data_IF_728235440582
#
_entry.id   IF_728235440582
#
_cell.length_a   1.000
_cell.length_b   1.000
_cell.length_c   1.000
_cell.angle_alpha   90.00
_cell.angle_beta   90.00
_cell.angle_gamma   90.00
#
_symmetry.space_group_name_H-M   'P 1'
#
loop_
_entity.id
_entity.type
_entity.pdbx_description
1 polymer ?
#
# COMPACT_ATOMS: atom_id res chain seq x y z
N UNK A 1 -8.75 -26.40 27.07
CA UNK A 1 -7.49 -25.19 26.50
C UNK A 1 -8.40 -24.12 26.00
N UNK A 2 -8.44 -23.00 26.17
CA UNK A 2 -9.12 -21.79 26.21
C UNK A 2 -8.35 -21.37 25.04
N UNK A 3 -9.50 -21.41 23.85
CA UNK A 3 -9.02 -20.60 22.27
C UNK A 3 -8.31 -19.66 22.84
N UNK A 4 -7.09 -19.22 22.01
CA UNK A 4 -6.31 -17.86 21.74
C UNK A 4 -7.14 -17.08 21.01
N UNK A 5 -7.33 -15.95 21.32
CA UNK A 5 -8.10 -14.80 20.27
C UNK A 5 -6.76 -14.23 20.06
N UNK A 6 -6.55 -13.96 18.34
CA UNK A 6 -5.75 -13.14 17.76
C UNK A 6 -6.01 -11.37 17.77
N UNK A 7 -5.24 -10.93 17.75
CA UNK A 7 -5.59 -9.35 17.50
C UNK A 7 -5.79 -9.16 16.34
N UNK A 8 -5.16 -9.89 15.20
CA UNK A 8 -5.15 -9.63 13.87
C UNK A 8 -5.34 -11.50 13.28
N UNK A 9 -6.40 -11.36 12.46
CA UNK A 9 -6.38 -12.81 11.65
C UNK A 9 -6.89 -12.08 10.39
N UNK A 10 -6.20 -12.43 9.09
CA UNK A 10 -6.78 -12.42 7.53
C UNK A 10 -8.26 -13.25 7.89
N UNK A 11 -9.37 -12.92 6.97
CA UNK A 11 -10.40 -13.16 6.39
C UNK A 11 -10.28 -13.65 5.23
N UNK A 12 -9.76 -14.90 4.95
CA UNK A 12 -9.71 -15.99 3.62
C UNK A 12 -10.84 -16.79 3.76
N UNK A 13 -11.54 -17.00 2.78
CA UNK A 13 -12.65 -17.77 1.91
C UNK A 13 -12.33 -18.38 0.53
N UNK A 14 -12.92 -19.38 0.27
CA UNK A 14 -13.20 -20.10 -0.74
C UNK A 14 -12.71 -19.04 -2.24
N UNK A 15 -13.11 -17.42 -2.54
CA UNK A 15 -13.04 -16.86 -3.33
C UNK A 15 -11.31 -16.25 -3.04
N UNK A 16 -10.97 -16.00 -2.09
CA UNK A 16 -9.43 -15.79 -2.31
C UNK A 16 -8.64 -17.13 -2.83
N UNK A 17 -8.85 -18.23 -2.07
CA UNK A 17 -8.15 -19.38 -2.39
C UNK A 17 -8.57 -19.52 -3.96
N UNK A 18 -9.94 -19.93 -4.77
CA UNK A 18 -10.03 -19.81 -6.16
C UNK A 18 -8.94 -18.98 -6.87
N UNK A 19 -9.44 -17.32 -6.93
CA UNK A 19 -8.82 -16.77 -7.84
C UNK A 19 -6.47 -16.59 -7.18
N UNK A 20 -6.61 -17.04 -6.34
CA UNK A 20 -4.55 -17.31 -6.29
C UNK A 20 -4.50 -18.73 -6.94
N UNK A 21 -5.29 -19.58 -7.01
CA UNK A 21 -5.19 -20.83 -7.41
C UNK A 21 -5.11 -20.63 -9.18
N UNK A 22 -6.17 -19.67 -9.53
CA UNK A 22 -6.21 -19.79 -10.89
C UNK A 22 -5.55 -18.41 -11.34
N UNK A 23 -5.11 -17.92 -10.97
CA UNK A 23 -3.69 -17.02 -10.94
C UNK A 23 -2.21 -17.87 -11.34
N UNK A 24 -2.33 -18.73 -10.51
CA UNK A 24 -1.37 -19.82 -10.19
C UNK A 24 -0.89 -20.43 -11.57
N UNK A 25 -2.11 -20.93 -12.05
CA UNK A 25 -2.51 -21.49 -13.24
C UNK A 25 -2.21 -20.93 -14.63
N UNK A 26 -3.05 -19.87 -14.53
CA UNK A 26 -3.09 -19.44 -16.05
C UNK A 26 -2.67 -17.70 -15.76
N UNK A 27 -1.94 -17.29 -15.04
CA UNK A 27 -1.62 -15.76 -15.21
C UNK A 27 -0.35 -15.84 -15.69
N UNK A 28 0.42 -16.20 -16.82
CA UNK A 28 1.04 -16.51 -17.28
C UNK A 28 0.75 -15.98 -18.80
N UNK A 29 2.31 -15.79 -19.38
CA UNK A 29 2.35 -15.28 -20.95
C UNK A 29 1.67 -14.28 -21.52
N UNK A 30 0.67 -14.36 -22.39
CA UNK A 30 -0.11 -13.39 -22.39
C UNK A 30 -1.09 -13.08 -21.54
N UNK A 31 -1.36 -13.53 -20.80
CA UNK A 31 -2.07 -13.05 -19.32
C UNK A 31 -1.62 -12.61 -17.99
N UNK A 32 -0.09 -12.46 -18.39
CA UNK A 32 0.86 -12.04 -16.99
C UNK A 32 -0.05 -10.95 -16.22
N UNK A 33 -0.61 -9.64 -17.16
CA UNK A 33 -1.38 -8.36 -16.58
C UNK A 33 -2.65 -8.37 -16.32
N UNK A 34 -2.85 -9.97 -16.63
CA UNK A 34 -4.39 -10.00 -16.58
C UNK A 34 -5.44 -9.64 -15.19
N UNK A 35 -4.71 -10.29 -14.35
CA UNK A 35 -5.17 -9.97 -12.53
C UNK A 35 -5.04 -8.88 -12.23
N UNK A 36 -4.07 -8.67 -12.33
CA UNK A 36 -3.24 -6.88 -11.40
C UNK A 36 -4.07 -5.76 -12.42
N UNK A 37 -4.30 -5.91 -14.14
CA UNK A 37 -5.78 -5.14 -14.83
C UNK A 37 -6.51 -5.01 -14.13
N UNK A 38 -7.22 -6.39 -13.96
CA UNK A 38 -8.99 -6.67 -13.17
C UNK A 38 -8.66 -5.85 -12.10
N UNK A 39 -7.65 -6.24 -11.08
CA UNK A 39 -7.98 -5.71 -9.70
C UNK A 39 -7.63 -3.80 -9.93
N UNK A 40 -6.62 -3.66 -10.53
CA UNK A 40 -6.93 -2.10 -10.39
C UNK A 40 -7.97 -1.38 -11.19
N UNK A 41 -8.35 -1.96 -12.33
CA UNK A 41 -9.89 -1.44 -12.58
C UNK A 41 -11.29 -1.40 -11.92
N UNK A 42 -11.03 -2.05 -11.01
CA UNK A 42 -12.63 -2.44 -9.74
C UNK A 42 -11.67 -1.39 -8.66
N UNK A 43 -10.72 -1.56 -8.36
CA UNK A 43 -10.19 -0.57 -7.81
C UNK A 43 -10.27 0.98 -7.77
N UNK A 44 -9.84 0.99 -9.11
CA UNK A 44 -10.09 2.38 -9.50
C UNK A 44 -11.90 2.80 -9.46
N UNK A 45 -12.74 2.23 -9.57
CA UNK A 45 -14.38 2.24 -9.94
C UNK A 45 -14.76 2.46 -8.48
N UNK A 46 -14.06 1.42 -7.47
CA UNK A 46 -14.80 1.72 -6.03
C UNK A 46 -14.35 2.95 -5.57
N UNK A 47 -12.69 3.66 -5.44
CA UNK A 47 -12.34 4.97 -4.95
C UNK A 47 -13.14 6.05 -6.00
N UNK A 48 -13.17 5.59 -6.89
CA UNK A 48 -14.14 6.33 -7.83
C UNK A 48 -12.87 7.64 -8.50
N UNK A 49 -11.78 7.07 -8.80
CA UNK A 49 -10.40 7.77 -8.98
C UNK A 49 -10.30 7.44 -10.45
N UNK A 50 -9.31 8.20 -11.40
CA UNK A 50 -8.77 7.91 -12.80
C UNK A 50 -8.16 6.94 -13.06
N UNK A 51 -7.09 7.00 -11.97
CA UNK A 51 -6.27 6.08 -11.79
C UNK A 51 -5.59 5.34 -10.56
N UNK A 52 -5.22 4.05 -10.94
CA UNK A 52 -4.82 3.03 -10.40
C UNK A 52 -3.56 2.96 -9.95
N UNK A 53 -2.31 2.56 -9.28
CA UNK A 53 -1.32 1.72 -9.48
C UNK A 53 -1.20 0.59 -8.39
N UNK A 54 -0.72 -0.80 -8.53
CA UNK A 54 -0.28 -1.78 -7.79
C UNK A 54 0.98 -1.67 -7.25
N UNK A 55 1.16 -1.88 -6.29
CA UNK A 55 2.97 -2.00 -5.73
C UNK A 55 2.30 -3.47 -5.09
N UNK A 56 4.00 -3.87 -4.40
CA UNK A 56 4.24 -5.13 -3.71
C UNK A 56 3.96 -4.45 -2.36
N UNK A 57 4.04 -3.18 -1.85
CA UNK A 57 4.07 -2.69 -0.71
C UNK A 57 3.41 -1.12 -0.26
N UNK A 58 2.90 -0.54 0.58
CA UNK A 58 2.63 0.63 0.49
C UNK A 58 3.96 1.20 1.24
N UNK A 59 5.01 0.77 1.60
CA UNK A 59 5.80 1.54 1.59
C UNK A 59 6.93 1.75 0.32
N UNK A 60 6.61 0.79 -0.72
CA UNK A 60 7.39 1.30 -2.33
C UNK A 60 6.14 1.92 -3.03
N UNK A 61 5.28 2.00 -2.35
CA UNK A 61 4.15 3.19 -3.46
C UNK A 61 4.70 4.74 -2.61
N UNK A 62 4.96 4.95 -1.56
CA UNK A 62 5.12 6.23 -0.80
C UNK A 62 6.08 6.60 -1.64
N UNK A 63 7.20 5.43 -1.44
CA UNK A 63 8.91 5.90 -1.80
C UNK A 63 8.95 6.20 -3.38
N UNK A 64 8.03 5.50 -4.53
CA UNK A 64 7.67 5.96 -5.72
C UNK A 64 7.37 7.14 -6.19
N UNK A 65 6.12 7.26 -4.91
CA UNK A 65 5.22 8.42 -5.30
C UNK A 65 6.04 9.42 -5.15
N UNK A 66 6.79 9.58 -3.97
CA UNK A 66 7.81 11.04 -3.16
C UNK A 66 8.28 11.22 -4.60
N UNK A 67 9.46 9.82 -4.93
CA UNK A 67 9.95 10.06 -6.00
C UNK A 67 9.52 11.25 -7.36
N UNK A 68 8.04 10.58 -7.70
CA UNK A 68 7.72 10.68 -8.72
C UNK A 68 7.76 12.31 -8.89
N UNK A 69 7.04 13.04 -7.27
CA UNK A 69 6.84 14.38 -7.12
C UNK A 69 8.44 15.50 -7.19
N UNK A 70 9.40 14.59 -7.08
CA UNK A 70 10.20 15.14 -7.61
C UNK A 70 11.37 15.44 -5.58
N UNK A 71 10.66 14.73 -5.11
CA UNK A 71 10.95 14.72 -3.38
C UNK A 71 12.62 14.50 -3.17
N UNK A 72 13.59 15.07 -2.88
CA UNK A 72 14.88 14.97 -2.46
C UNK A 72 15.55 15.86 -1.57
N UNK A 73 16.78 15.92 -1.48
CA UNK A 73 17.56 17.02 -0.16
C UNK A 73 17.35 17.93 -0.57
N UNK A 74 16.69 18.56 0.92
CA UNK A 74 16.40 19.85 0.57
C UNK A 74 15.10 20.16 0.69
N UNK A 75 13.82 19.10 0.59
CA UNK A 75 12.78 19.29 0.83
C UNK A 75 12.56 19.04 2.09
N UNK A 76 11.19 19.56 2.60
CA UNK A 76 10.89 18.86 3.99
C UNK A 76 9.05 18.57 3.97
N UNK A 77 9.34 17.19 4.79
CA UNK A 77 7.78 16.33 4.49
C UNK A 77 7.18 16.42 5.43
N UNK A 78 5.76 17.17 5.84
CA UNK A 78 5.11 17.28 7.19
C UNK A 78 4.44 15.80 7.08
N UNK A 79 4.30 14.87 8.57
CA UNK A 79 3.67 14.39 9.08
C UNK A 79 3.29 14.08 10.40
N UNK A 80 2.18 13.13 10.57
CA UNK A 80 2.04 13.33 12.36
C UNK A 80 2.80 11.88 12.90
N UNK A 81 3.02 12.55 13.86
CA UNK A 81 4.35 11.95 15.09
C UNK A 81 3.51 10.81 15.63
N UNK A 82 2.28 9.99 15.70
CA UNK A 82 2.17 9.25 15.44
C UNK A 82 1.51 8.31 14.37
N UNK A 83 2.34 7.67 14.03
CA UNK A 83 2.34 7.16 12.67
C UNK A 83 2.61 5.49 12.38
N UNK A 84 2.84 4.63 11.31
CA UNK A 84 3.92 3.19 11.37
C UNK A 84 5.32 4.27 10.13
N UNK A 85 6.22 3.71 10.63
CA UNK A 85 7.51 3.76 10.27
C UNK A 85 7.68 3.68 8.66
N UNK A 86 6.90 3.03 8.02
CA UNK A 86 6.54 2.53 6.62
C UNK A 86 6.34 4.42 5.98
N UNK A 87 5.81 5.39 6.82
CA UNK A 87 5.71 6.74 5.82
C UNK A 87 6.99 7.46 6.04
N UNK A 88 8.17 7.24 7.35
CA UNK A 88 8.65 8.38 7.19
C UNK A 88 10.00 7.80 6.54
N UNK A 89 9.94 6.31 6.25
CA UNK A 89 11.57 5.87 5.50
C UNK A 89 11.70 6.43 4.44
N UNK A 90 10.28 6.11 3.86
CA UNK A 90 10.68 6.72 2.45
C UNK A 90 11.04 8.55 2.18
N UNK A 91 10.64 8.65 2.76
CA UNK A 91 11.42 10.81 3.09
C UNK A 91 13.03 10.60 3.65
N UNK A 92 13.39 9.71 4.35
CA UNK A 92 14.57 9.78 4.87
C UNK A 92 15.63 8.97 3.80
N UNK A 93 15.24 7.52 2.94
CA UNK A 93 16.16 7.48 1.75
C UNK A 93 15.56 8.48 0.68
N UNK A 94 14.81 8.89 0.34
CA UNK A 94 15.11 10.24 -0.35
C UNK A 94 16.12 11.41 -0.45
N UNK A 95 16.66 11.42 0.75
CA UNK A 95 16.99 12.48 1.38
C UNK A 95 16.57 13.62 2.02
N UNK A 96 15.13 13.14 2.19
CA UNK A 96 14.61 14.89 2.44
C UNK A 96 14.70 14.61 4.09
N UNK A 97 13.74 15.49 4.50
CA UNK A 97 13.74 15.76 6.31
C UNK A 97 12.17 15.86 6.25
N UNK A 98 11.88 14.85 7.35
CA UNK A 98 10.44 14.24 7.63
C UNK A 98 10.43 15.59 9.27
N UNK A 99 8.87 16.10 8.66
CA UNK A 99 8.54 17.25 9.90
C UNK A 99 7.72 16.69 10.46
N UNK A 100 7.80 16.11 12.10
CA UNK A 100 6.71 15.91 13.09
C UNK A 100 5.73 16.48 12.87
N UNK A 101 4.40 16.52 13.14
CA UNK A 101 3.67 17.74 13.75
C UNK A 101 2.66 16.41 14.36
N UNK A 102 2.13 17.57 15.93
CA UNK A 102 1.30 16.88 16.82
C UNK A 102 0.18 16.28 16.32
N UNK A 103 -1.07 14.93 17.40
CA UNK A 103 -2.09 14.96 16.77
C UNK A 103 -3.23 15.20 17.72
N UNK A 104 -4.23 15.55 17.40
CA UNK A 104 -5.04 15.47 18.62
C UNK A 104 -5.36 14.84 19.28
N UNK A 105 -5.23 15.39 20.22
CA UNK A 105 -5.64 14.28 21.84
C UNK A 105 -7.30 14.66 21.82
N UNK A 106 -7.93 13.02 22.13
CA UNK A 106 -9.26 12.61 21.77
C UNK A 106 -10.22 14.01 22.88
N UNK A 107 -10.79 15.22 22.67
CA UNK A 107 -12.31 15.84 22.82
C UNK A 107 -13.38 15.50 23.70
#
# INVERSE_FOLDING_TARGET
MKPRIAYTKPSITDLEVGYATDAAANGWGEQCYAYIGRFKNSYKEHLGVKHAIATSSCTGLLHMGMAALGIGPGDEVIMADTNWIASAAPIVHLGAKPVFVDILVWS
#
